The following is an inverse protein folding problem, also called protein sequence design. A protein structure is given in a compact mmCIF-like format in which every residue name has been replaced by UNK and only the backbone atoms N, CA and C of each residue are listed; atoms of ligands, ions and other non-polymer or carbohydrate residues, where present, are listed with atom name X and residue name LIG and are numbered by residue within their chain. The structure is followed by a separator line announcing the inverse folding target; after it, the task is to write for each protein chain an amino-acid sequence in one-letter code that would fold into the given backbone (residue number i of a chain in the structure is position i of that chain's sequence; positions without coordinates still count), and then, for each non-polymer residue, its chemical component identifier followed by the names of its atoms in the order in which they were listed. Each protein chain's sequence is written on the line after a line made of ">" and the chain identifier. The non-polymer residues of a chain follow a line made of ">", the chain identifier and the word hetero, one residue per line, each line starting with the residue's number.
data_IF_443583203337
#
_entry.id   IF_443583203337
#
_cell.length_a   1.000
_cell.length_b   1.000
_cell.length_c   1.000
_cell.angle_alpha   90.00
_cell.angle_beta   90.00
_cell.angle_gamma   90.00
#
_symmetry.space_group_name_H-M   'P 1'
#
loop_
_entity.id
_entity.type
_entity.pdbx_description
1 polymer ?
#
# COMPACT_ATOMS: atom_id res chain seq x y z
N UNK A 1 -35.96 47.41 -2.45
CA UNK A 1 -35.39 47.08 -4.20
C UNK A 1 -34.16 47.11 -3.91
N UNK A 2 -33.16 46.30 -3.88
CA UNK A 2 -32.91 45.47 -5.59
C UNK A 2 -32.02 45.96 -6.00
N UNK A 3 -30.41 44.80 -5.59
CA UNK A 3 -29.70 45.12 -6.54
C UNK A 3 -29.15 43.24 -6.65
N UNK A 4 -30.10 42.61 -6.75
CA UNK A 4 -29.74 41.44 -6.90
C UNK A 4 -29.65 40.98 -7.98
N UNK A 5 -28.67 40.53 -8.44
CA UNK A 5 -27.54 40.73 -9.87
C UNK A 5 -26.20 40.71 -10.35
N UNK A 6 -25.68 39.71 -10.10
CA UNK A 6 -24.33 39.34 -11.07
C UNK A 6 -23.84 37.73 -10.40
N UNK A 7 -24.59 37.00 -10.66
CA UNK A 7 -23.99 35.62 -10.46
C UNK A 7 -24.79 34.63 -11.57
N UNK A 8 -25.12 35.56 -12.82
CA UNK A 8 -25.22 34.25 -14.23
C UNK A 8 -23.74 33.60 -14.48
N UNK A 9 -23.99 32.50 -15.05
CA UNK A 9 -22.58 31.91 -15.45
C UNK A 9 -21.73 31.58 -15.12
N UNK A 10 -22.13 30.48 -14.00
CA UNK A 10 -21.18 29.01 -14.35
C UNK A 10 -21.80 28.13 -13.82
N UNK A 11 -23.03 27.38 -14.21
CA UNK A 11 -23.85 25.88 -13.63
C UNK A 11 -24.03 24.66 -14.68
N UNK A 12 -22.74 24.97 -15.57
CA UNK A 12 -22.12 23.76 -16.60
C UNK A 12 -20.99 23.08 -16.34
N UNK A 13 -20.60 22.56 -15.28
CA UNK A 13 -19.57 21.62 -15.58
C UNK A 13 -20.33 20.47 -14.44
N UNK A 14 -21.31 20.03 -15.00
CA UNK A 14 -21.42 18.40 -14.50
C UNK A 14 -20.48 17.55 -14.53
N UNK A 15 -19.57 17.22 -12.98
CA UNK A 15 -18.47 16.19 -12.97
C UNK A 15 -19.19 14.91 -14.32
N UNK A 16 -18.85 14.48 -15.26
CA UNK A 16 -19.04 13.45 -16.24
C UNK A 16 -18.91 12.37 -15.35
N UNK A 17 -19.44 11.85 -14.49
CA UNK A 17 -19.72 10.28 -13.79
C UNK A 17 -19.66 9.63 -14.53
N UNK A 18 -19.07 9.49 -15.86
CA UNK A 18 -19.44 8.34 -16.91
C UNK A 18 -19.23 7.16 -15.89
N UNK A 19 -20.39 6.75 -16.02
CA UNK A 19 -20.89 4.94 -15.58
C UNK A 19 -19.27 3.98 -15.48
N UNK A 20 -18.45 4.15 -14.52
CA UNK A 20 -17.88 2.81 -14.14
C UNK A 20 -18.42 1.73 -14.73
N UNK A 21 -18.11 1.33 -16.01
CA UNK A 21 -18.87 0.14 -16.61
C UNK A 21 -18.20 -0.70 -15.55
N UNK A 22 -19.37 -1.09 -14.64
CA UNK A 22 -18.71 -2.49 -13.88
C UNK A 22 -17.77 -3.53 -14.47
N UNK A 23 -16.76 -3.47 -14.44
CA UNK A 23 -16.27 -4.77 -15.01
C UNK A 23 -16.58 -5.91 -13.86
N UNK A 24 -17.17 -6.60 -14.44
CA UNK A 24 -18.11 -7.38 -14.07
C UNK A 24 -16.37 -8.43 -14.18
N UNK A 25 -15.69 -8.97 -13.50
CA UNK A 25 -14.73 -9.94 -13.70
C UNK A 25 -15.64 -11.41 -14.28
N UNK A 26 -15.53 -11.38 -15.64
CA UNK A 26 -15.72 -12.46 -15.88
C UNK A 26 -14.82 -13.45 -16.09
N UNK A 27 -14.90 -14.50 -14.82
CA UNK A 27 -14.98 -15.67 -14.39
C UNK A 27 -14.68 -16.75 -15.69
N UNK A 28 -13.85 -16.66 -16.38
CA UNK A 28 -13.95 -17.31 -17.87
C UNK A 28 -13.25 -19.03 -16.96
N UNK A 29 -12.88 -18.88 -16.35
CA UNK A 29 -12.12 -20.36 -15.63
C UNK A 29 -12.93 -21.39 -15.12
N UNK A 30 -14.02 -20.75 -15.06
CA UNK A 30 -15.48 -22.12 -14.68
C UNK A 30 -16.30 -22.15 -15.62
N UNK A 31 -16.11 -21.63 -17.08
CA UNK A 31 -16.84 -22.14 -18.02
C UNK A 31 -15.74 -23.17 -18.89
N UNK A 32 -14.86 -22.88 -19.18
CA UNK A 32 -13.97 -23.57 -19.73
C UNK A 32 -13.89 -25.09 -19.24
N UNK A 33 -13.74 -25.21 -17.85
CA UNK A 33 -13.49 -26.97 -17.54
C UNK A 33 -14.91 -27.85 -17.61
N UNK A 34 -16.18 -27.34 -17.97
CA UNK A 34 -17.31 -27.76 -17.75
C UNK A 34 -17.59 -27.98 -19.11
N UNK A 35 -17.12 -27.15 -20.81
CA UNK A 35 -17.52 -27.61 -22.03
C UNK A 35 -15.95 -28.60 -22.63
N UNK A 36 -15.47 -29.38 -22.37
CA UNK A 36 -15.11 -30.14 -23.13
C UNK A 36 -16.28 -31.40 -23.35
N UNK A 37 -17.20 -31.28 -24.05
CA UNK A 37 -18.09 -31.99 -24.66
C UNK A 37 -17.43 -31.66 -26.07
N UNK A 38 -17.34 -32.32 -27.19
CA UNK A 38 -16.60 -32.33 -28.91
C UNK A 38 -17.75 -31.50 -29.18
N UNK A 39 -17.43 -30.34 -29.52
CA UNK A 39 -17.67 -29.07 -30.40
C UNK A 39 -18.55 -30.19 -31.39
N UNK A 40 -20.21 -29.90 -31.53
CA UNK A 40 -21.64 -30.60 -32.58
C UNK A 40 -20.07 -29.92 -33.97
N UNK A 41 -19.64 -31.09 -34.83
CA UNK A 41 -19.31 -30.59 -36.05
C UNK A 41 -20.34 -29.62 -36.59
N UNK A 42 -20.23 -28.83 -37.45
CA UNK A 42 -20.94 -27.54 -38.10
C UNK A 42 -21.91 -28.33 -39.03
N UNK A 43 -21.64 -29.61 -39.33
CA UNK A 43 -22.95 -30.67 -39.92
C UNK A 43 -23.26 -31.61 -39.34
N UNK A 44 -24.52 -31.51 -38.49
CA UNK A 44 -25.02 -32.79 -38.19
C UNK A 44 -25.16 -34.21 -39.11
N UNK A 45 -24.40 -34.97 -38.38
CA UNK A 45 -24.21 -36.41 -38.65
C UNK A 45 -25.25 -37.04 -39.85
N UNK A 46 -25.50 -37.56 -40.45
CA UNK A 46 -26.41 -38.18 -41.26
C UNK A 46 -27.13 -39.60 -40.29
N UNK A 47 -25.95 -40.05 -39.20
CA UNK A 47 -26.55 -40.66 -38.81
C UNK A 47 -27.46 -39.86 -37.13
N UNK A 48 -27.11 -38.72 -36.78
CA UNK A 48 -28.11 -37.74 -35.61
C UNK A 48 -29.33 -37.98 -36.59
N UNK A 49 -29.16 -37.48 -38.17
CA UNK A 49 -30.60 -36.95 -38.80
C UNK A 49 -31.86 -38.34 -38.72
N UNK A 50 -30.57 -39.68 -38.88
CA UNK A 50 -32.02 -40.66 -38.82
C UNK A 50 -32.09 -41.04 -37.69
N UNK A 51 -31.44 -40.90 -36.69
CA UNK A 51 -31.77 -41.14 -34.94
C UNK A 51 -32.97 -40.53 -35.06
N UNK A 52 -32.79 -39.29 -35.01
CA UNK A 52 -34.07 -38.77 -34.43
C UNK A 52 -35.23 -39.12 -35.50
N UNK A 53 -35.23 -39.39 -36.79
CA UNK A 53 -36.80 -40.27 -37.60
C UNK A 53 -36.94 -41.60 -37.17
N UNK A 54 -35.95 -42.42 -37.20
CA UNK A 54 -35.95 -43.93 -37.19
C UNK A 54 -35.24 -44.73 -35.91
N UNK A 55 -34.55 -44.00 -34.84
CA UNK A 55 -34.25 -44.40 -33.66
C UNK A 55 -32.63 -44.95 -34.27
N UNK A 56 -32.73 -46.14 -32.98
CA UNK A 56 -31.18 -46.65 -32.87
C UNK A 56 -31.03 -47.70 -34.09
N UNK A 57 -31.96 -48.01 -34.46
CA UNK A 57 -31.82 -49.35 -35.23
C UNK A 57 -31.56 -48.52 -36.52
N UNK A 58 -32.40 -47.47 -36.94
CA UNK A 58 -32.75 -46.92 -38.39
C UNK A 58 -31.28 -46.97 -38.96
N UNK A 59 -29.78 -46.02 -38.27
CA UNK A 59 -28.75 -46.37 -38.90
C UNK A 59 -27.99 -47.70 -39.32
N UNK A 60 -28.40 -49.07 -38.36
CA UNK A 60 -27.84 -50.08 -38.97
C UNK A 60 -28.87 -50.76 -40.37
N UNK A 61 -30.24 -50.51 -40.32
CA UNK A 61 -30.96 -51.02 -41.09
C UNK A 61 -30.90 -50.30 -41.90
N UNK A 62 -30.44 -49.01 -42.19
CA UNK A 62 -30.09 -48.18 -43.61
C UNK A 62 -28.78 -48.63 -43.94
N UNK A 63 -27.77 -48.93 -43.23
CA UNK A 63 -26.81 -49.47 -43.40
C UNK A 63 -26.66 -50.21 -44.78
N UNK A 64 -27.31 -51.56 -44.00
CA UNK A 64 -27.49 -53.52 -44.54
C UNK A 64 -27.90 -53.38 -45.61
N UNK A 65 -29.16 -52.30 -45.15
CA UNK A 65 -30.28 -52.09 -47.09
C UNK A 65 -29.56 -50.96 -48.02
N UNK A 66 -28.48 -50.34 -47.95
CA UNK A 66 -27.44 -49.52 -49.29
C UNK A 66 -26.60 -51.06 -49.38
N UNK A 67 -26.41 -51.93 -48.33
CA UNK A 67 -24.82 -53.06 -48.85
C UNK A 67 -26.22 -54.14 -49.96
N UNK A 68 -27.11 -54.02 -49.34
CA UNK A 68 -27.99 -55.62 -50.18
C UNK A 68 -28.68 -54.29 -51.54
N UNK A 69 -29.25 -53.21 -51.18
CA UNK A 69 -29.40 -52.26 -52.97
C UNK A 69 -28.10 -52.61 -53.65
N UNK A 70 -26.93 -52.45 -53.05
CA UNK A 70 -26.10 -52.14 -53.88
C UNK A 70 -25.45 -53.48 -54.42
N UNK A 71 -25.63 -54.41 -53.87
CA UNK A 71 -25.84 -56.15 -54.44
C UNK A 71 -27.14 -56.36 -55.12
N UNK A 72 -28.27 -56.16 -55.10
CA UNK A 72 -29.48 -56.40 -55.79
C UNK A 72 -29.06 -55.88 -57.05
N UNK A 73 -28.99 -54.47 -57.24
CA UNK A 73 -28.60 -54.20 -58.20
C UNK A 73 -26.96 -53.74 -59.36
N UNK A 74 -26.70 -55.41 -58.97
CA UNK A 74 -24.94 -55.59 -59.59
C UNK A 74 -24.42 -54.47 -60.06
N UNK A 75 -24.37 -53.22 -58.67
CA UNK A 75 -23.51 -52.51 -58.95
C UNK A 75 -22.30 -52.93 -58.27
N UNK A 76 -21.60 -53.63 -57.22
CA UNK A 76 -21.23 -55.18 -56.83
C UNK A 76 -21.10 -56.42 -57.46
N UNK A 77 -20.38 -56.36 -58.35
CA UNK A 77 -20.47 -57.75 -59.15
C UNK A 77 -18.95 -58.65 -58.33
N UNK A 78 -19.06 -59.76 -58.41
CA UNK A 78 -17.96 -60.94 -57.31
C UNK A 78 -17.07 -61.37 -58.44
N UNK A 79 -16.26 -60.05 -59.03
CA UNK A 79 -15.14 -60.89 -59.53
C UNK A 79 -13.80 -60.67 -58.77
N UNK A 80 -12.75 -61.29 -59.91
CA UNK A 80 -11.53 -61.37 -58.97
C UNK A 80 -10.76 -59.64 -58.13
N UNK A 81 -11.47 -58.69 -59.30
CA UNK A 81 -11.11 -57.78 -58.81
C UNK A 81 -11.55 -57.08 -57.21
N UNK A 82 -12.90 -56.99 -57.39
CA UNK A 82 -13.64 -57.01 -55.84
C UNK A 82 -13.24 -57.79 -54.78
N UNK A 83 -12.40 -59.27 -54.85
CA UNK A 83 -11.52 -59.62 -53.45
C UNK A 83 -10.48 -58.72 -53.54
N UNK A 84 -9.77 -58.19 -54.28
CA UNK A 84 -8.86 -57.13 -53.99
C UNK A 84 -8.98 -55.85 -53.66
N UNK A 85 -9.99 -55.78 -54.21
CA UNK A 85 -10.70 -54.04 -53.13
C UNK A 85 -10.92 -54.27 -51.69
N UNK A 86 -11.82 -55.45 -51.42
CA UNK A 86 -12.01 -55.84 -49.82
C UNK A 86 -10.65 -56.07 -49.11
N UNK A 87 -9.79 -56.75 -49.77
CA UNK A 87 -8.25 -56.75 -49.07
C UNK A 87 -7.41 -55.61 -48.84
N UNK A 88 -7.91 -54.75 -49.71
CA UNK A 88 -6.87 -53.63 -49.61
C UNK A 88 -7.91 -52.35 -48.47
N UNK A 89 -9.20 -52.69 -48.58
CA UNK A 89 -9.91 -51.52 -47.68
C UNK A 89 -9.59 -52.38 -46.53
N UNK A 90 -9.38 -53.60 -46.32
CA UNK A 90 -9.39 -54.35 -45.12
C UNK A 90 -7.56 -54.07 -44.51
N UNK A 91 -7.11 -53.81 -45.29
CA UNK A 91 -5.64 -53.25 -44.72
C UNK A 91 -5.57 -51.90 -44.30
N UNK A 92 -6.34 -50.70 -45.27
CA UNK A 92 -6.44 -49.32 -44.60
C UNK A 92 -7.27 -49.45 -43.65
N UNK A 93 -8.37 -50.38 -43.39
CA UNK A 93 -9.24 -50.04 -41.61
C UNK A 93 -8.39 -50.70 -40.76
N UNK A 94 -7.41 -51.85 -40.40
CA UNK A 94 -6.45 -51.44 -39.82
C UNK A 94 -5.13 -50.93 -39.67
N UNK A 95 -4.94 -50.06 -40.38
CA UNK A 95 -4.14 -49.04 -40.68
C UNK A 95 -4.39 -48.07 -39.88
N UNK A 96 -5.74 -47.86 -39.80
CA UNK A 96 -6.38 -46.21 -39.49
C UNK A 96 -6.80 -46.61 -38.17
N UNK A 97 -7.22 -48.11 -37.57
CA UNK A 97 -7.38 -48.20 -36.21
C UNK A 97 -5.80 -48.22 -35.67
N UNK A 98 -5.28 -48.35 -36.16
CA UNK A 98 -3.64 -48.21 -35.34
C UNK A 98 -3.08 -46.89 -35.43
N UNK A 99 -2.87 -46.11 -36.65
CA UNK A 99 -2.62 -44.82 -36.40
C UNK A 99 -3.39 -44.11 -36.17
N UNK A 100 -4.72 -43.72 -36.04
CA UNK A 100 -5.63 -43.00 -35.16
C UNK A 100 -5.74 -42.81 -33.86
N UNK A 101 -5.02 -43.64 -32.51
CA UNK A 101 -4.92 -43.34 -31.38
C UNK A 101 -3.49 -42.33 -31.33
N UNK A 102 -2.14 -42.53 -32.06
CA UNK A 102 -1.04 -41.52 -32.10
C UNK A 102 -1.80 -40.63 -32.78
N UNK A 103 -2.48 -40.26 -33.89
CA UNK A 103 -2.91 -39.32 -34.82
C UNK A 103 -3.91 -38.27 -33.18
N UNK A 104 -4.38 -38.65 -32.74
CA UNK A 104 -5.55 -38.49 -31.51
C UNK A 104 -4.13 -37.68 -30.28
N UNK A 105 -3.37 -37.89 -29.94
CA UNK A 105 -2.95 -37.94 -29.07
C UNK A 105 -1.85 -36.89 -29.50
N UNK A 106 -1.37 -36.37 -30.81
CA UNK A 106 -0.57 -35.80 -31.46
C UNK A 106 -1.52 -34.46 -31.38
N UNK A 107 -2.41 -34.30 -31.90
CA UNK A 107 -3.88 -33.23 -32.15
C UNK A 107 -3.84 -32.82 -30.96
N UNK A 108 -4.23 -33.53 -29.97
CA UNK A 108 -4.34 -32.97 -28.42
C UNK A 108 -3.08 -32.34 -28.13
N UNK A 109 -2.08 -32.92 -27.82
CA UNK A 109 -0.98 -32.21 -27.33
C UNK A 109 -0.85 -30.84 -28.20
N UNK A 110 -0.39 -30.81 -29.37
CA UNK A 110 -0.53 -29.31 -30.46
C UNK A 110 -1.86 -28.34 -29.55
N UNK A 111 -3.09 -28.86 -29.85
CA UNK A 111 -4.06 -28.07 -28.92
C UNK A 111 -3.99 -27.45 -27.50
N UNK A 112 -3.82 -28.96 -27.04
CA UNK A 112 -2.88 -28.02 -25.18
C UNK A 112 -2.17 -26.78 -25.44
N UNK A 113 -1.12 -27.04 -26.10
CA UNK A 113 -0.23 -26.02 -26.27
C UNK A 113 -0.13 -24.94 -26.74
N UNK A 114 -1.15 -24.64 -27.60
CA UNK A 114 -2.19 -23.59 -28.10
C UNK A 114 -2.51 -22.88 -26.97
N UNK A 115 -3.44 -23.59 -26.30
CA UNK A 115 -4.71 -23.23 -25.36
C UNK A 115 -3.35 -22.58 -24.02
N UNK A 116 -2.77 -23.31 -23.24
CA UNK A 116 -1.48 -22.80 -22.71
C UNK A 116 -1.07 -21.68 -22.98
N UNK A 117 -0.42 -21.70 -24.19
CA UNK A 117 0.37 -20.22 -24.49
C UNK A 117 -0.77 -18.86 -24.39
N UNK A 118 -1.79 -19.04 -25.03
CA UNK A 118 -2.86 -18.17 -25.31
C UNK A 118 -3.16 -17.88 -23.48
N UNK A 119 -3.24 -18.63 -22.72
CA UNK A 119 -4.04 -18.94 -21.04
C UNK A 119 -2.40 -17.93 -20.67
N UNK A 120 -1.28 -18.04 -20.49
CA UNK A 120 -0.30 -17.50 -20.12
C UNK A 120 -0.13 -15.98 -20.55
N UNK A 121 -0.10 -15.72 -21.69
CA UNK A 121 -0.42 -14.41 -22.70
C UNK A 121 -1.39 -13.68 -21.95
N UNK A 122 -2.61 -14.27 -21.79
CA UNK A 122 -3.94 -13.61 -21.36
C UNK A 122 -3.09 -13.28 -19.73
N UNK A 123 -2.87 -14.51 -18.98
CA UNK A 123 -2.45 -13.82 -17.31
C UNK A 123 -1.42 -12.86 -17.60
N UNK A 124 -0.26 -13.21 -18.41
CA UNK A 124 0.53 -12.05 -18.10
C UNK A 124 0.30 -10.84 -19.02
N UNK A 125 -0.93 -10.20 -19.78
CA UNK A 125 -2.12 -8.77 -19.86
C UNK A 125 -2.21 -9.14 -18.63
N UNK A 126 -3.07 -9.35 -17.95
CA UNK A 126 -4.06 -9.11 -16.90
C UNK A 126 -2.93 -8.74 -15.84
N UNK A 127 -1.72 -9.25 -15.27
CA UNK A 127 -0.59 -9.07 -14.86
C UNK A 127 -0.17 -7.96 -15.07
N UNK A 128 0.38 -7.49 -16.05
CA UNK A 128 0.45 -6.11 -16.37
C UNK A 128 -0.52 -4.68 -16.32
N UNK A 129 -1.71 -5.42 -17.10
CA UNK A 129 -2.75 -4.00 -16.18
C UNK A 129 -3.06 -4.00 -15.13
N UNK A 130 -2.69 -4.98 -14.03
CA UNK A 130 -3.27 -4.78 -12.71
C UNK A 130 -1.84 -4.33 -11.79
N UNK A 131 -1.12 -4.71 -12.61
CA UNK A 131 -0.08 -3.61 -12.33
C UNK A 131 0.61 -1.77 -12.58
N UNK A 132 0.54 -2.02 -13.72
CA UNK A 132 -0.17 -0.28 -14.01
C UNK A 132 -1.00 0.42 -13.27
N UNK A 133 -2.32 -0.15 -13.00
CA UNK A 133 -3.42 0.71 -12.35
C UNK A 133 -2.98 0.74 -10.82
N UNK A 134 -2.16 -0.17 -10.45
CA UNK A 134 -1.82 -0.11 -8.56
C UNK A 134 -1.30 1.02 -8.97
N UNK A 135 0.30 1.07 -9.92
CA UNK A 135 0.84 2.21 -10.03
C UNK A 135 0.38 4.11 -9.90
N UNK A 136 -0.99 3.81 -11.13
CA UNK A 136 -1.62 4.69 -11.10
C UNK A 136 -2.01 5.38 -9.72
N UNK A 137 -2.83 4.78 -9.25
CA UNK A 137 -3.36 4.44 -7.74
C UNK A 137 -2.53 4.96 -6.97
N UNK A 138 -1.40 4.86 -6.91
CA UNK A 138 -0.38 5.18 -6.25
C UNK A 138 0.06 6.62 -6.78
N UNK A 139 0.57 6.77 -7.34
CA UNK A 139 0.41 8.39 -8.34
C UNK A 139 -1.04 9.34 -7.73
N UNK A 140 -2.40 9.04 -7.76
CA UNK A 140 -3.31 9.77 -7.75
C UNK A 140 -2.97 10.03 -5.82
N UNK A 141 -2.73 9.14 -5.24
CA UNK A 141 -2.69 9.41 -3.58
C UNK A 141 -1.38 9.85 -3.57
N UNK A 142 -0.31 9.94 -3.82
CA UNK A 142 0.58 11.15 -3.94
C UNK A 142 0.46 12.37 -4.76
N UNK A 143 -0.24 12.68 -5.63
CA UNK A 143 -1.16 13.60 -5.92
C UNK A 143 -2.29 14.17 -4.65
N UNK A 144 -2.85 13.33 -4.36
CA UNK A 144 -3.58 14.48 -3.35
C UNK A 144 -3.27 14.72 -1.82
N UNK A 145 -1.60 14.18 -1.48
CA UNK A 145 -1.20 14.90 -0.26
C UNK A 145 -0.34 15.82 -0.65
N UNK A 146 -0.37 16.46 -2.10
CA UNK A 146 0.91 17.73 -2.22
C UNK A 146 0.26 19.08 -2.01
N UNK A 147 -1.09 19.05 -1.33
CA UNK A 147 -2.17 20.14 -1.06
C UNK A 147 -1.52 20.32 0.43
N UNK A 148 -1.72 19.21 0.92
CA UNK A 148 -1.48 18.95 2.48
C UNK A 148 0.36 19.21 2.82
N UNK A 149 1.00 18.89 2.11
CA UNK A 149 2.38 19.27 2.15
C UNK A 149 2.66 20.99 2.37
N UNK A 150 1.90 21.67 1.23
CA UNK A 150 1.84 23.15 0.67
C UNK A 150 1.25 23.55 1.75
N UNK A 151 0.27 23.10 2.49
CA UNK A 151 -0.31 23.75 4.04
C UNK A 151 0.49 23.58 5.26
N UNK A 152 1.28 22.53 5.20
CA UNK A 152 2.43 22.21 6.67
C UNK A 152 3.39 22.67 6.46
N UNK A 153 4.03 23.03 4.64
CA UNK A 153 5.23 24.10 4.77
C UNK A 153 4.78 25.84 5.08
N UNK A 154 3.76 26.07 4.79
CA UNK A 154 3.03 27.29 5.24
C UNK A 154 3.07 27.39 6.71
N UNK A 155 2.22 26.54 7.52
CA UNK A 155 2.35 26.71 8.80
C UNK A 155 3.49 26.66 9.44
N UNK A 156 4.97 25.84 9.20
CA UNK A 156 6.18 25.55 9.32
C UNK A 156 6.80 27.01 9.34
N UNK A 157 6.70 27.76 8.52
CA UNK A 157 7.16 28.96 7.94
C UNK A 157 6.64 30.32 9.05
N UNK A 158 5.09 29.90 9.65
CA UNK A 158 4.73 30.95 10.37
C UNK A 158 5.16 30.46 12.11
N UNK A 159 5.28 29.43 12.39
CA UNK A 159 5.68 28.73 13.55
C UNK A 159 7.38 28.89 13.96
N UNK A 160 7.91 28.96 12.52
CA UNK A 160 9.41 29.49 12.90
C UNK A 160 9.06 31.00 13.35
N UNK A 161 8.94 31.89 12.08
CA UNK A 161 8.68 33.30 13.28
C UNK A 161 8.43 33.51 14.19
N UNK A 162 7.18 33.14 14.49
CA UNK A 162 6.94 33.24 15.80
C UNK A 162 7.80 32.43 17.22
N UNK A 163 8.56 31.62 17.05
CA UNK A 163 9.91 30.87 17.36
C UNK A 163 11.02 31.57 17.70
N UNK A 164 11.27 32.13 16.54
CA UNK A 164 12.42 33.34 16.79
C UNK A 164 12.15 34.80 17.10
N UNK A 165 11.31 35.11 17.12
CA UNK A 165 10.37 36.16 18.00
C UNK A 165 9.96 36.04 19.39
N UNK A 166 9.51 34.84 20.01
CA UNK A 166 9.98 34.40 21.48
C UNK A 166 11.66 34.70 21.58
N UNK A 167 12.36 33.80 21.17
CA UNK A 167 13.71 33.17 21.59
C UNK A 167 14.63 34.93 21.84
N UNK A 168 13.86 35.79 20.45
CA UNK A 168 14.45 37.31 21.03
C UNK A 168 13.81 37.68 21.86
N UNK A 169 12.52 38.05 22.52
CA UNK A 169 12.12 38.47 24.02
C UNK A 169 12.67 37.93 24.94
N UNK A 170 12.85 36.24 25.13
CA UNK A 170 13.69 35.95 26.00
C UNK A 170 14.47 36.04 26.10
N UNK A 171 16.09 36.25 25.33
CA UNK A 171 17.16 36.66 25.34
C UNK A 171 17.56 38.49 25.81
N UNK A 172 17.05 39.10 25.49
CA UNK A 172 16.60 40.71 25.93
C UNK A 172 15.71 40.78 27.67
N UNK A 173 14.75 39.50 28.15
CA UNK A 173 14.29 39.36 29.08
C UNK A 173 15.78 38.88 30.05
N UNK A 174 16.44 37.83 29.69
CA UNK A 174 18.26 37.48 30.35
C UNK A 174 18.79 38.67 30.13
N UNK A 175 18.86 39.50 29.26
CA UNK A 175 20.36 40.84 29.44
C UNK A 175 19.96 41.78 30.30
N UNK A 176 18.25 41.96 30.37
CA UNK A 176 17.88 43.04 31.61
C UNK A 176 17.92 42.39 32.97
N UNK A 177 17.52 41.19 32.82
CA UNK A 177 17.45 40.66 33.85
C UNK A 177 19.22 40.66 34.66
N UNK A 178 20.37 40.39 33.92
CA UNK A 178 21.72 40.10 34.02
C UNK A 178 22.19 41.72 34.59
N UNK A 179 21.27 42.54 33.74
CA UNK A 179 21.84 43.66 34.53
C UNK A 179 21.77 44.53 35.99
N UNK A 180 20.15 44.04 36.58
CA UNK A 180 19.92 44.38 37.61
C UNK A 180 19.88 43.23 38.70
N UNK A 181 20.66 41.84 38.17
CA UNK A 181 21.33 40.86 38.97
C UNK A 181 22.54 41.44 39.32
N UNK A 182 23.08 42.09 38.45
CA UNK A 182 24.60 43.01 38.30
C UNK A 182 24.63 43.89 39.56
N UNK A 183 23.45 44.76 39.49
CA UNK A 183 23.22 45.80 40.45
C UNK A 183 22.84 45.13 41.72
N UNK A 184 21.87 44.44 41.62
CA UNK A 184 21.84 43.77 43.11
C UNK A 184 23.13 42.87 44.08
N UNK A 185 23.77 42.92 43.32
CA UNK A 185 24.93 41.59 43.34
C UNK A 185 26.25 42.97 43.75
N UNK A 186 26.42 44.17 43.49
CA UNK A 186 27.34 45.15 43.93
C UNK A 186 26.64 45.97 45.05
N UNK A 187 25.34 45.79 45.86
CA UNK A 187 25.04 46.29 46.73
C UNK A 187 24.86 45.42 47.64
N UNK A 188 24.59 44.26 47.39
CA UNK A 188 24.91 43.17 48.66
C UNK A 188 26.62 42.58 48.86
N UNK A 189 27.45 43.32 47.59
CA UNK A 189 28.89 43.35 48.43
C UNK A 189 29.24 44.62 49.01
N UNK A 190 28.75 45.44 48.39
CA UNK A 190 29.22 46.74 49.45
C UNK A 190 28.61 46.62 50.71
N UNK A 191 27.53 46.35 51.08
CA UNK A 191 26.81 46.11 52.41
C UNK A 191 27.88 44.82 53.04
N UNK A 192 28.37 43.94 52.31
CA UNK A 192 29.41 43.20 53.50
C UNK A 192 30.50 43.36 53.54
N UNK A 193 31.57 44.05 52.67
CA UNK A 193 31.98 45.25 52.50
C UNK A 193 32.34 45.91 53.89
N UNK A 194 31.22 47.10 53.87
CA UNK A 194 31.13 48.18 55.30
C UNK A 194 30.93 47.10 56.46
N UNK A 195 29.86 46.16 56.51
CA UNK A 195 29.99 44.52 57.51
C UNK A 195 31.71 44.67 58.15
N UNK A 196 32.39 43.85 57.61
CA UNK A 196 33.47 43.33 57.56
C UNK A 196 35.02 44.68 57.69
N UNK A 197 34.48 45.28 57.46
CA UNK A 197 35.40 46.69 57.57
C UNK A 197 34.45 47.49 59.26
N UNK A 198 33.34 47.19 59.76
CA UNK A 198 33.02 47.58 60.63
C UNK A 198 33.39 46.75 61.97
N UNK A 199 33.69 45.50 61.75
CA UNK A 199 33.93 44.75 62.98
C UNK A 199 35.17 44.59 62.99
N UNK A 200 35.90 44.92 61.64
CA UNK A 200 37.42 44.75 61.91
C UNK A 200 38.02 46.31 62.99
N UNK A 201 37.40 47.23 62.57
CA UNK A 201 37.49 48.22 63.17
C UNK A 201 37.52 48.37 64.59
N UNK A 202 35.70 48.04 64.61
CA UNK A 202 35.09 47.57 66.15
C UNK A 202 36.39 46.33 66.77
N UNK A 203 36.77 45.84 66.41
CA UNK A 203 38.19 44.92 66.85
C UNK A 203 39.31 45.46 67.21
N UNK A 204 39.75 46.25 66.53
CA UNK A 204 40.91 47.18 66.45
C UNK A 204 40.73 48.25 67.76
N UNK A 205 39.27 49.20 67.86
CA UNK A 205 39.35 49.81 68.79
C UNK A 205 39.34 49.01 70.26
N UNK A 206 38.10 48.54 70.05
CA UNK A 206 38.21 47.37 71.39
C UNK A 206 39.37 46.66 72.22
N UNK A 207 40.40 45.77 71.00
CA UNK A 207 41.70 45.50 71.39
C UNK A 207 42.58 46.87 72.09
N UNK A 208 42.44 48.13 71.57
CA UNK A 208 43.43 49.54 72.06
C UNK A 208 42.65 49.83 73.34
N UNK A 209 41.74 49.98 73.76
CA UNK A 209 40.99 50.35 74.56
C UNK A 209 40.84 49.28 75.82
N UNK A 210 40.98 47.94 75.63
CA UNK A 210 41.25 47.12 76.43
C UNK A 210 42.91 47.23 77.21
N UNK A 211 44.25 47.40 75.88
CA UNK A 211 45.59 47.59 76.49
C UNK A 211 45.54 48.74 77.79
N UNK A 212 44.90 50.02 77.78
CA UNK A 212 44.93 50.79 78.49
C UNK A 212 44.45 50.26 79.52
N UNK A 213 43.18 49.81 79.98
CA UNK A 213 42.38 49.66 80.69
C UNK A 213 42.54 48.29 81.64
N UNK A 214 43.74 47.20 80.97
CA UNK A 214 44.21 45.94 81.44
C UNK A 214 44.27 46.32 83.12
N UNK A 215 44.85 46.60 83.32
CA UNK A 215 45.01 46.91 84.73
C UNK A 215 44.29 47.00 85.93
N UNK A 216 43.11 48.13 85.49
CA UNK A 216 41.80 48.16 86.35
C UNK A 216 40.90 47.16 85.97
N UNK A 217 40.86 46.77 85.07
CA UNK A 217 39.96 45.75 84.89
C UNK A 217 40.49 44.21 85.80
N UNK A 218 41.59 43.88 85.76
CA UNK A 218 42.02 42.81 86.71
C UNK A 218 41.99 43.47 88.33
N UNK A 219 42.00 44.86 88.37
CA UNK A 219 41.81 45.05 90.36
C UNK A 219 40.37 44.83 90.03
N UNK A 220 39.09 45.05 89.55
CA UNK A 220 38.06 44.98 89.45
C UNK A 220 37.72 43.94 89.63
N UNK A 221 38.34 42.98 88.78
CA UNK A 221 37.98 41.11 88.48
C UNK A 221 38.51 40.42 90.16
N UNK A 222 39.78 41.25 90.84
CA UNK A 222 39.89 40.67 92.01
C UNK A 222 38.89 41.23 93.19
N UNK A 223 38.16 42.22 92.90
CA UNK A 223 36.94 43.04 93.78
C UNK A 223 35.86 42.30 93.78
N UNK A 224 35.74 41.90 92.71
CA UNK A 224 34.66 40.92 92.69
C UNK A 224 34.87 39.46 93.20
N UNK A 225 35.95 38.61 92.44
CA UNK A 225 36.43 37.47 92.86
C UNK A 225 36.07 37.69 94.87
N UNK A 226 36.96 38.53 94.99
CA UNK A 226 36.98 38.78 96.49
C UNK A 226 35.42 38.89 97.37
N UNK A 227 34.50 39.27 97.04
CA UNK A 227 32.94 39.85 96.97
C UNK A 227 32.77 38.51 96.83
N UNK A 228 32.79 37.53 95.63
CA UNK A 228 32.05 36.47 95.93
C UNK A 228 32.94 35.11 96.83
N UNK A 229 33.74 35.52 97.24
CA UNK A 229 34.27 34.44 98.83
C UNK A 229 34.39 34.78 99.74
N UNK A 230 34.02 35.97 99.95
CA UNK A 230 33.10 36.56 101.46
C UNK A 230 31.67 36.69 101.62
N UNK A 231 31.15 35.93 100.67
CA UNK A 231 30.01 35.38 100.69
C UNK A 231 29.81 34.11 100.97
#
# INVERSE_FOLDING_TARGET
>A
MAVRGLLSSSRYMRPWYGSVCALRPVNTTSQVKNELQPQPSSFPGITSLLKEKTGETGKHIVGIGLVATLYSKEILVFHAETLVGISVFGVIFLLMRRVGGQLREFFDNRAQGILDEMNAAKNATITQLTDEIAAANNLEKELSIRDDLYEILREEALMKREEIYRVQLSDIRKEVMRRLEYQLQLENLEKEYEKKHLVSWLQENVYKSLTSKQDDNIAQCIGSLKKLTAA
#
